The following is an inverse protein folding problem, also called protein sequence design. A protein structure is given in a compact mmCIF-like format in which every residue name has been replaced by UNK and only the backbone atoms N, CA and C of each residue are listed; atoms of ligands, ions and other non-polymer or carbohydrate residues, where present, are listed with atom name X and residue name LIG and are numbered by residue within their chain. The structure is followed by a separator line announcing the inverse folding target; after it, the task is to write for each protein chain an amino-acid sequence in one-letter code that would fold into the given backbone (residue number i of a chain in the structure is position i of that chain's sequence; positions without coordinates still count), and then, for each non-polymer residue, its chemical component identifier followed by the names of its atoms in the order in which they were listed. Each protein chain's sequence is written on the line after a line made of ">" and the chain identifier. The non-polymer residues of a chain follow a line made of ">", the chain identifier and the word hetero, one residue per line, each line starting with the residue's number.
data_IF_794780853497
#
_entry.id   IF_794780853497
#
_cell.length_a   1.000
_cell.length_b   1.000
_cell.length_c   1.000
_cell.angle_alpha   90.00
_cell.angle_beta   90.00
_cell.angle_gamma   90.00
#
_symmetry.space_group_name_H-M   'P 1'
#
loop_
_entity.id
_entity.type
_entity.pdbx_description
1 polymer ?
#
# COMPACT_ATOMS: atom_id res chain seq x y z
N UNK A 1 17.48 -16.48 -20.58
CA UNK A 1 17.19 -16.41 -22.19
C UNK A 1 18.63 -16.26 -22.72
N UNK A 2 18.87 -17.40 -24.22
CA UNK A 2 19.98 -17.00 -24.65
C UNK A 2 19.83 -16.97 -26.19
N UNK A 3 21.21 -16.14 -26.78
CA UNK A 3 20.33 -15.88 -28.23
C UNK A 3 19.97 -14.72 -28.38
N UNK A 4 19.91 -15.02 -30.08
CA UNK A 4 19.63 -13.89 -30.90
C UNK A 4 17.80 -12.88 -29.97
N UNK A 5 17.62 -11.81 -29.78
CA UNK A 5 16.11 -11.11 -29.61
C UNK A 5 15.22 -11.39 -30.62
N UNK A 6 13.86 -12.25 -30.15
CA UNK A 6 12.91 -12.11 -31.11
C UNK A 6 12.38 -10.69 -31.49
N UNK A 7 12.25 -10.69 -32.75
CA UNK A 7 11.31 -9.48 -33.20
C UNK A 7 10.43 -9.50 -32.88
N UNK A 8 9.37 -8.52 -33.09
CA UNK A 8 8.06 -7.72 -33.04
C UNK A 8 7.23 -8.88 -33.51
N UNK A 9 7.16 -9.02 -34.57
CA UNK A 9 6.39 -10.26 -34.97
C UNK A 9 6.22 -11.60 -33.97
N UNK A 10 7.31 -11.89 -33.33
CA UNK A 10 7.81 -13.35 -32.87
C UNK A 10 8.32 -14.26 -34.04
N UNK A 11 8.35 -15.79 -33.45
CA UNK A 11 8.84 -16.40 -34.42
C UNK A 11 8.17 -17.63 -34.35
N UNK A 12 7.15 -18.18 -35.52
CA UNK A 12 6.60 -18.72 -35.86
C UNK A 12 7.57 -20.62 -36.11
N UNK A 13 7.61 -21.83 -35.83
CA UNK A 13 7.70 -22.59 -35.76
C UNK A 13 7.48 -24.06 -35.40
N UNK A 14 7.47 -25.10 -36.15
CA UNK A 14 7.15 -26.55 -35.24
C UNK A 14 7.86 -26.69 -34.25
N UNK A 15 6.73 -27.47 -33.11
CA UNK A 15 7.51 -28.08 -32.16
C UNK A 15 8.15 -29.26 -32.36
N UNK A 16 9.26 -29.71 -32.29
CA UNK A 16 9.84 -30.67 -32.56
C UNK A 16 10.21 -31.38 -31.25
N UNK A 17 9.86 -32.42 -30.41
CA UNK A 17 10.06 -33.03 -29.49
C UNK A 17 11.62 -33.93 -30.14
N UNK A 18 12.41 -33.64 -29.24
CA UNK A 18 13.94 -34.30 -29.65
C UNK A 18 13.58 -36.05 -29.48
N UNK A 19 13.21 -36.26 -27.68
CA UNK A 19 13.23 -37.41 -27.79
C UNK A 19 12.33 -38.49 -28.67
N UNK A 20 11.35 -37.92 -29.62
CA UNK A 20 10.93 -38.45 -30.41
C UNK A 20 11.41 -39.09 -31.63
N UNK A 21 12.43 -38.08 -32.26
CA UNK A 21 13.40 -38.24 -33.06
C UNK A 21 14.71 -38.64 -33.46
N UNK A 22 15.03 -38.85 -32.32
CA UNK A 22 16.38 -39.74 -31.28
C UNK A 22 16.56 -40.26 -29.89
N UNK A 23 15.68 -41.63 -30.01
CA UNK A 23 15.76 -41.75 -28.47
C UNK A 23 17.41 -42.19 -28.00
N UNK A 24 17.13 -41.22 -26.66
CA UNK A 24 18.31 -41.16 -26.08
C UNK A 24 19.44 -39.84 -25.56
N UNK A 25 18.49 -39.12 -27.22
CA UNK A 25 19.04 -37.54 -26.80
C UNK A 25 17.94 -36.26 -26.36
N UNK A 26 17.03 -36.99 -25.52
CA UNK A 26 16.29 -36.37 -24.70
C UNK A 26 16.50 -34.33 -24.06
N UNK A 27 17.88 -34.92 -23.94
CA UNK A 27 18.23 -33.48 -23.39
C UNK A 27 19.07 -32.33 -24.23
N UNK A 28 18.97 -33.15 -25.40
CA UNK A 28 20.09 -32.52 -26.46
C UNK A 28 21.46 -31.94 -26.18
N UNK A 29 22.21 -32.94 -25.58
CA UNK A 29 23.06 -32.79 -25.34
C UNK A 29 24.29 -33.53 -26.66
N UNK A 30 23.65 -33.62 -27.52
CA UNK A 30 24.38 -33.79 -28.80
C UNK A 30 23.84 -33.96 -30.25
N UNK A 31 24.10 -33.14 -31.23
CA UNK A 31 23.40 -32.73 -32.69
C UNK A 31 22.55 -33.90 -32.99
N UNK A 32 21.50 -33.46 -33.97
CA UNK A 32 20.94 -34.25 -34.73
C UNK A 32 21.45 -35.19 -35.80
N UNK A 33 21.40 -36.50 -35.64
CA UNK A 33 22.21 -37.09 -36.74
C UNK A 33 21.40 -36.76 -38.68
N UNK A 34 20.52 -36.45 -38.28
CA UNK A 34 19.67 -35.72 -39.62
C UNK A 34 19.27 -34.65 -39.77
N UNK A 35 19.76 -34.08 -40.06
CA UNK A 35 18.95 -32.46 -40.90
C UNK A 35 17.87 -32.59 -40.87
N UNK A 36 16.82 -32.22 -40.14
CA UNK A 36 15.45 -32.07 -40.28
C UNK A 36 15.19 -31.04 -41.05
N UNK A 37 14.73 -31.56 -42.78
CA UNK A 37 14.08 -30.80 -43.85
C UNK A 37 13.02 -30.52 -43.81
N UNK A 38 12.31 -29.53 -43.07
CA UNK A 38 11.07 -28.61 -42.86
C UNK A 38 10.88 -27.92 -44.00
N UNK A 39 9.90 -27.48 -44.53
CA UNK A 39 9.44 -26.54 -45.38
C UNK A 39 9.41 -25.09 -44.02
N UNK A 40 9.13 -25.29 -42.85
CA UNK A 40 8.96 -24.55 -41.91
C UNK A 40 10.23 -24.18 -40.90
N UNK A 41 10.41 -23.25 -40.18
CA UNK A 41 11.29 -23.51 -39.18
C UNK A 41 10.74 -24.28 -37.97
N UNK A 42 11.75 -24.79 -37.25
CA UNK A 42 11.08 -25.57 -36.38
C UNK A 42 12.05 -25.40 -34.99
N UNK A 43 11.25 -25.15 -33.97
CA UNK A 43 11.67 -24.99 -32.11
C UNK A 43 11.80 -26.94 -31.82
N UNK A 44 13.26 -26.82 -31.21
CA UNK A 44 13.54 -28.18 -30.09
C UNK A 44 12.83 -27.64 -29.27
N UNK A 45 12.18 -28.89 -28.62
CA UNK A 45 11.58 -28.94 -27.10
C UNK A 45 13.37 -29.94 -26.79
N UNK A 46 13.48 -29.76 -25.25
CA UNK A 46 14.33 -30.70 -24.77
C UNK A 46 14.21 -30.54 -23.38
N UNK A 47 14.96 -31.74 -22.92
CA UNK A 47 15.00 -31.58 -21.25
C UNK A 47 15.64 -30.71 -20.66
N UNK A 48 16.05 -30.55 -19.64
CA UNK A 48 16.70 -30.19 -18.71
C UNK A 48 18.15 -31.47 -18.19
N UNK A 49 19.15 -31.52 -18.37
CA UNK A 49 19.28 -32.85 -18.49
C UNK A 49 21.03 -32.70 -17.57
N UNK A 50 21.97 -33.84 -18.80
CA UNK A 50 23.37 -34.07 -18.60
C UNK A 50 24.09 -32.72 -18.80
N UNK A 51 24.20 -32.11 -19.58
CA UNK A 51 25.07 -31.31 -20.55
C UNK A 51 24.23 -29.42 -19.97
N UNK A 52 25.25 -28.72 -20.09
CA UNK A 52 24.72 -26.91 -19.91
C UNK A 52 24.23 -26.53 -21.17
N UNK A 53 23.55 -25.53 -20.51
CA UNK A 53 22.16 -24.68 -21.24
C UNK A 53 22.58 -24.79 -22.28
N UNK A 54 23.91 -24.09 -22.69
CA UNK A 54 23.92 -23.54 -23.65
C UNK A 54 25.11 -24.47 -25.00
N UNK A 55 25.77 -25.46 -24.05
CA UNK A 55 26.05 -26.27 -24.88
C UNK A 55 24.62 -27.38 -25.56
N UNK A 56 23.46 -27.27 -24.98
CA UNK A 56 21.92 -27.85 -25.03
C UNK A 56 21.78 -27.16 -26.83
N UNK A 57 21.56 -25.67 -26.25
CA UNK A 57 21.31 -24.71 -27.86
C UNK A 57 21.88 -24.46 -28.90
N UNK A 58 23.71 -24.86 -28.58
CA UNK A 58 24.94 -25.04 -29.96
C UNK A 58 23.88 -26.19 -30.47
N UNK A 59 23.99 -27.49 -29.75
CA UNK A 59 23.69 -28.88 -30.68
C UNK A 59 22.37 -28.72 -31.36
N UNK A 60 21.55 -27.89 -30.81
CA UNK A 60 20.09 -27.64 -31.75
C UNK A 60 20.10 -26.54 -32.96
N UNK A 61 21.32 -26.14 -32.29
CA UNK A 61 20.92 -24.49 -33.75
C UNK A 61 22.16 -25.18 -35.16
N UNK A 62 23.21 -26.36 -34.25
CA UNK A 62 24.00 -26.81 -35.39
C UNK A 62 22.81 -28.25 -36.05
N UNK A 63 22.18 -28.38 -35.65
CA UNK A 63 21.33 -28.88 -35.94
C UNK A 63 19.94 -28.37 -37.07
N UNK A 64 20.05 -27.02 -36.93
CA UNK A 64 19.13 -26.23 -37.73
C UNK A 64 17.83 -25.73 -37.26
N UNK A 65 17.57 -25.73 -35.96
CA UNK A 65 16.64 -25.50 -35.07
C UNK A 65 16.63 -23.87 -35.16
N UNK A 66 15.68 -23.47 -35.20
CA UNK A 66 15.16 -21.70 -35.42
C UNK A 66 15.12 -21.40 -33.71
N UNK A 67 14.61 -22.14 -32.72
CA UNK A 67 14.89 -21.73 -31.39
C UNK A 67 14.69 -23.01 -30.78
N UNK A 68 15.37 -22.78 -28.86
CA UNK A 68 15.13 -23.78 -28.14
C UNK A 68 14.30 -23.66 -27.04
N UNK A 69 13.68 -24.32 -26.87
CA UNK A 69 12.79 -24.74 -25.30
C UNK A 69 13.17 -26.11 -24.58
N UNK A 70 13.72 -25.58 -23.10
CA UNK A 70 14.67 -26.26 -22.29
C UNK A 70 13.37 -26.33 -21.04
N UNK A 71 12.62 -27.49 -21.17
CA UNK A 71 12.04 -27.86 -19.70
C UNK A 71 13.09 -28.50 -18.76
N UNK A 72 11.85 -28.25 -17.31
CA UNK A 72 12.30 -28.91 -16.45
C UNK A 72 11.47 -30.63 -16.82
N UNK A 73 12.50 -30.98 -16.25
CA UNK A 73 11.47 -32.88 -15.82
C UNK A 73 10.58 -33.08 -14.34
N UNK A 74 11.21 -32.10 -13.82
CA UNK A 74 11.44 -32.34 -12.28
C UNK A 74 10.35 -31.07 -11.42
N UNK A 75 10.66 -30.39 -11.59
CA UNK A 75 10.19 -28.95 -10.87
C UNK A 75 9.43 -27.85 -11.92
N UNK A 76 8.50 -27.54 -11.22
CA UNK A 76 7.16 -26.28 -12.16
C UNK A 76 8.06 -25.16 -11.41
N UNK A 77 9.16 -24.97 -11.47
CA UNK A 77 9.70 -23.70 -11.39
C UNK A 77 10.28 -22.73 -12.43
N UNK A 78 10.54 -21.67 -12.93
CA UNK A 78 11.03 -21.24 -13.73
C UNK A 78 12.71 -20.85 -13.31
N UNK A 79 13.32 -21.42 -14.50
CA UNK A 79 14.94 -21.62 -13.96
C UNK A 79 15.38 -20.42 -15.05
N UNK A 80 16.54 -19.49 -14.48
CA UNK A 80 17.18 -18.62 -15.07
C UNK A 80 17.93 -19.16 -15.96
N UNK A 81 18.04 -19.40 -17.20
CA UNK A 81 19.36 -20.39 -18.20
C UNK A 81 20.74 -19.60 -17.66
N UNK A 82 21.61 -20.07 -17.37
CA UNK A 82 23.69 -19.89 -17.59
C UNK A 82 24.42 -20.28 -17.93
N UNK A 83 24.88 -19.51 -18.65
CA UNK A 83 25.92 -19.78 -19.55
C UNK A 83 26.84 -19.89 -18.86
N UNK A 84 28.09 -20.42 -18.68
CA UNK A 84 29.54 -20.93 -18.43
C UNK A 84 30.57 -20.60 -19.22
N UNK A 85 30.63 -19.62 -19.86
CA UNK A 85 31.85 -19.41 -21.01
C UNK A 85 31.16 -18.27 -21.99
N UNK A 86 31.94 -18.06 -23.03
CA UNK A 86 31.26 -17.39 -24.23
C UNK A 86 29.99 -17.68 -24.58
N UNK A 87 29.06 -17.10 -25.63
CA UNK A 87 27.71 -17.34 -26.43
C UNK A 87 27.95 -16.72 -27.30
N UNK A 88 28.93 -16.01 -27.63
CA UNK A 88 28.79 -14.91 -29.10
C UNK A 88 28.63 -15.93 -30.71
N UNK A 89 28.63 -17.39 -29.97
CA UNK A 89 27.86 -18.18 -31.17
C UNK A 89 26.78 -18.58 -31.44
N UNK A 90 26.23 -18.08 -30.66
CA UNK A 90 24.47 -18.73 -30.16
C UNK A 90 23.80 -17.43 -30.97
N UNK A 91 22.79 -17.90 -31.94
CA UNK A 91 22.39 -16.72 -32.66
C UNK A 91 20.89 -17.46 -32.79
N UNK A 92 20.10 -18.25 -32.03
CA UNK A 92 18.71 -19.06 -32.20
C UNK A 92 18.58 -18.08 -30.40
N UNK A 93 16.99 -17.94 -30.07
CA UNK A 93 16.31 -17.73 -29.20
C UNK A 93 16.69 -18.75 -28.26
N UNK A 94 16.16 -19.17 -27.16
CA UNK A 94 16.13 -20.13 -26.28
C UNK A 94 15.50 -19.50 -24.95
N UNK A 95 14.72 -20.29 -24.73
CA UNK A 95 13.84 -20.01 -23.29
C UNK A 95 14.28 -21.76 -22.32
N UNK A 96 14.00 -21.35 -21.25
CA UNK A 96 13.52 -22.24 -20.29
C UNK A 96 11.76 -21.80 -19.87
N UNK A 97 11.40 -23.10 -20.06
CA UNK A 97 9.93 -23.60 -19.68
C UNK A 97 9.31 -24.00 -18.34
N UNK A 98 8.49 -24.14 -17.39
CA UNK A 98 8.53 -24.89 -16.46
C UNK A 98 8.03 -26.11 -17.06
N UNK A 99 7.91 -27.16 -15.75
CA UNK A 99 7.35 -28.68 -16.09
C UNK A 99 5.97 -28.53 -16.43
N UNK A 100 5.00 -27.77 -15.82
CA UNK A 100 3.40 -27.90 -16.33
C UNK A 100 3.42 -27.11 -17.87
N UNK A 101 3.95 -26.01 -18.27
CA UNK A 101 4.15 -25.46 -19.55
C UNK A 101 4.97 -27.10 -20.36
N UNK A 102 6.11 -27.19 -20.21
CA UNK A 102 6.69 -28.65 -20.82
C UNK A 102 5.64 -29.53 -21.37
N UNK A 103 5.34 -29.98 -20.35
CA UNK A 103 3.81 -31.09 -20.46
C UNK A 103 2.97 -30.82 -21.16
N UNK A 104 2.22 -29.79 -21.03
CA UNK A 104 1.04 -28.86 -21.73
C UNK A 104 1.36 -29.13 -23.13
N UNK A 105 3.12 -28.61 -23.63
CA UNK A 105 3.33 -28.80 -24.59
C UNK A 105 3.38 -30.31 -25.59
N UNK A 106 3.79 -30.88 -24.65
CA UNK A 106 4.19 -32.73 -25.11
C UNK A 106 2.90 -33.50 -25.39
N UNK A 107 1.54 -32.72 -24.69
CA UNK A 107 0.62 -33.33 -24.07
C UNK A 107 -0.29 -32.86 -25.79
N UNK A 108 0.09 -31.45 -25.98
CA UNK A 108 -0.54 -30.57 -27.05
C UNK A 108 -0.10 -31.07 -28.24
N UNK A 109 1.17 -31.84 -28.39
CA UNK A 109 1.88 -32.11 -29.74
C UNK A 109 1.09 -34.07 -30.24
N UNK A 110 1.25 -34.31 -28.88
CA UNK A 110 0.37 -36.28 -28.99
C UNK A 110 -1.01 -35.74 -29.59
N UNK A 111 -1.80 -34.92 -28.68
CA UNK A 111 -3.12 -34.72 -29.22
C UNK A 111 -3.48 -34.23 -30.85
N UNK A 112 -2.70 -34.04 -31.74
CA UNK A 112 -2.43 -33.32 -32.53
C UNK A 112 -2.07 -34.15 -33.61
N UNK A 113 -3.72 -34.01 -34.73
CA UNK A 113 -3.06 -35.21 -35.74
C UNK A 113 -2.52 -34.68 -37.08
N UNK A 114 -1.62 -33.42 -36.57
CA UNK A 114 -0.77 -33.09 -37.44
C UNK A 114 0.71 -32.30 -36.56
N UNK A 115 1.53 -31.49 -37.32
CA UNK A 115 2.88 -30.92 -36.68
C UNK A 115 1.83 -29.83 -36.08
N UNK A 116 2.55 -29.39 -34.94
CA UNK A 116 2.01 -28.51 -33.90
C UNK A 116 2.95 -26.90 -34.22
N UNK A 117 1.94 -26.37 -34.33
CA UNK A 117 2.68 -24.80 -34.59
C UNK A 117 3.05 -23.95 -33.35
N UNK A 118 4.02 -23.51 -33.30
CA UNK A 118 3.81 -22.47 -31.93
C UNK A 118 4.48 -21.40 -32.33
N UNK A 119 4.21 -19.99 -31.83
CA UNK A 119 4.12 -19.02 -31.96
C UNK A 119 5.13 -18.13 -30.87
N UNK A 120 6.18 -18.19 -30.51
CA UNK A 120 7.20 -17.00 -29.80
C UNK A 120 7.52 -15.87 -29.52
N UNK A 121 6.58 -15.39 -28.72
CA UNK A 121 6.70 -13.74 -28.63
C UNK A 121 7.20 -13.36 -27.38
N UNK A 122 7.60 -11.97 -27.76
CA UNK A 122 8.62 -11.42 -26.20
C UNK A 122 7.76 -11.23 -25.52
N UNK A 123 7.86 -11.55 -24.13
CA UNK A 123 6.84 -11.10 -23.20
C UNK A 123 6.71 -9.30 -22.85
N UNK A 124 5.74 -8.88 -23.77
CA UNK A 124 5.77 -7.33 -23.76
C UNK A 124 5.21 -7.26 -22.26
N UNK A 125 4.94 -7.97 -21.33
CA UNK A 125 3.82 -7.73 -20.22
C UNK A 125 4.37 -7.39 -18.97
N UNK A 126 6.11 -6.18 -19.42
CA UNK A 126 6.54 -5.38 -18.60
C UNK A 126 7.08 -4.12 -19.31
N UNK A 127 6.33 -3.60 -20.57
CA UNK A 127 6.56 -2.11 -21.22
C UNK A 127 5.23 -1.13 -20.69
N UNK A 128 4.36 -1.92 -19.73
CA UNK A 128 3.27 -0.59 -19.12
C UNK A 128 3.35 -0.32 -17.84
N UNK A 129 4.83 -0.65 -17.53
CA UNK A 129 4.54 -0.42 -15.69
C UNK A 129 4.83 1.08 -15.11
N UNK A 130 4.85 2.27 -16.50
CA UNK A 130 5.65 3.48 -16.15
C UNK A 130 4.29 4.29 -15.12
N UNK A 131 2.93 3.91 -15.99
CA UNK A 131 1.83 4.42 -15.45
C UNK A 131 1.54 3.85 -14.28
N UNK A 132 1.70 2.56 -13.80
CA UNK A 132 1.48 2.12 -12.69
C UNK A 132 2.40 1.98 -11.39
N UNK A 133 3.63 2.35 -11.81
CA UNK A 133 4.47 2.82 -11.19
C UNK A 133 4.50 3.97 -10.20
N UNK A 134 3.98 5.41 -11.32
CA UNK A 134 3.46 6.26 -11.06
C UNK A 134 2.41 6.97 -10.46
N UNK A 135 1.36 6.01 -10.23
CA UNK A 135 0.36 5.85 -9.30
C UNK A 135 0.63 5.28 -8.10
N UNK A 136 1.23 4.26 -7.91
CA UNK A 136 1.71 3.25 -6.60
C UNK A 136 2.49 4.69 -6.38
N UNK A 137 3.41 5.36 -6.77
CA UNK A 137 4.64 6.10 -5.55
C UNK A 137 3.94 7.98 -5.66
N UNK A 138 3.15 8.31 -6.10
CA UNK A 138 2.87 9.84 -6.53
C UNK A 138 1.43 9.91 -5.73
N UNK A 139 0.71 8.84 -6.44
CA UNK A 139 -1.14 9.40 -5.98
C UNK A 139 -1.20 8.53 -4.71
N UNK A 140 -0.64 7.12 -4.06
CA UNK A 140 -0.84 6.36 -2.94
C UNK A 140 -0.47 7.67 -1.79
N UNK A 141 0.91 8.65 -1.85
CA UNK A 141 1.21 8.70 -0.46
C UNK A 141 0.35 9.91 -0.76
N UNK A 142 -0.15 10.64 -2.03
CA UNK A 142 -1.05 11.98 -1.46
C UNK A 142 -1.84 11.91 -1.41
N UNK A 143 -2.77 11.08 -1.43
CA UNK A 143 -4.08 10.55 -0.91
C UNK A 143 -4.12 10.01 0.93
N UNK A 144 -2.63 8.99 0.82
CA UNK A 144 -2.59 8.74 2.50
C UNK A 144 -2.38 9.65 3.23
N UNK A 145 -1.35 11.25 2.93
CA UNK A 145 -1.26 11.86 3.41
C UNK A 145 -2.40 13.32 3.71
N UNK A 146 -3.11 13.01 2.35
CA UNK A 146 -4.85 14.07 2.45
C UNK A 146 -5.22 13.54 3.62
N UNK A 147 -5.51 12.32 3.91
CA UNK A 147 -6.20 11.35 4.58
C UNK A 147 -5.99 11.89 6.17
N UNK A 148 -4.62 11.78 6.34
CA UNK A 148 -3.69 12.27 7.46
C UNK A 148 -4.46 13.19 8.17
N UNK A 149 -4.34 14.38 6.57
CA UNK A 149 -4.29 15.60 7.17
C UNK A 149 -5.79 15.66 7.46
N UNK A 150 -6.98 15.64 6.74
CA UNK A 150 -8.11 15.64 7.20
C UNK A 150 -8.15 14.81 8.72
N UNK A 151 -7.93 13.66 9.11
CA UNK A 151 -8.17 13.17 10.31
C UNK A 151 -7.14 14.74 11.52
N UNK A 152 -6.21 15.03 11.17
CA UNK A 152 -5.77 15.69 12.07
C UNK A 152 -6.47 17.15 11.98
N UNK A 153 -6.93 17.52 10.90
CA UNK A 153 -7.83 18.58 11.21
C UNK A 153 -9.22 18.27 11.54
N UNK A 154 -10.04 17.20 11.46
CA UNK A 154 -10.87 16.65 12.09
C UNK A 154 -10.71 16.42 13.68
N UNK A 155 -9.59 16.33 14.44
CA UNK A 155 -9.01 15.93 15.63
C UNK A 155 -8.50 17.28 16.35
N UNK A 156 -8.25 17.95 15.50
CA UNK A 156 -8.19 19.42 15.80
C UNK A 156 -9.40 19.94 15.99
N UNK A 157 -10.76 20.27 15.49
CA UNK A 157 -11.80 20.61 15.33
C UNK A 157 -11.90 20.61 16.81
N UNK A 158 -12.49 18.75 17.02
CA UNK A 158 -12.87 18.27 18.13
C UNK A 158 -12.22 18.91 19.32
N UNK A 159 -10.86 18.64 19.11
CA UNK A 159 -10.47 19.13 20.75
C UNK A 159 -10.97 20.82 20.72
N UNK A 160 -11.46 21.48 20.16
CA UNK A 160 -11.28 22.95 20.16
C UNK A 160 -12.85 23.21 20.99
N UNK A 161 -13.56 21.93 19.99
CA UNK A 161 -14.95 21.74 20.62
C UNK A 161 -15.19 21.23 22.05
N UNK A 162 -14.12 20.73 22.29
CA UNK A 162 -14.32 19.80 23.69
C UNK A 162 -13.72 20.77 24.56
N UNK A 163 -13.03 21.94 24.19
CA UNK A 163 -12.58 22.86 25.40
C UNK A 163 -13.14 23.71 26.01
N UNK A 164 -14.99 23.84 24.73
CA UNK A 164 -15.64 24.88 25.26
C UNK A 164 -16.80 24.28 25.94
N UNK A 165 -17.37 25.23 26.93
CA UNK A 165 -18.64 24.60 27.50
C UNK A 165 -20.33 24.49 26.49
N UNK A 166 -20.59 23.78 26.48
CA UNK A 166 -22.29 23.69 26.05
C UNK A 166 -23.04 24.87 26.87
N UNK A 167 -23.77 25.12 25.93
CA UNK A 167 -24.73 26.59 25.92
C UNK A 167 -25.29 26.12 27.50
N UNK A 168 -26.03 25.67 26.82
CA UNK A 168 -27.43 24.35 28.33
C UNK A 168 -26.25 24.53 29.60
N UNK A 169 -25.12 24.47 29.80
CA UNK A 169 -24.95 24.24 31.11
C UNK A 169 -24.33 26.13 30.93
N UNK A 170 -24.16 26.76 30.57
CA UNK A 170 -23.81 28.03 30.62
C UNK A 170 -24.76 28.85 31.27
N UNK A 171 -25.89 28.91 30.15
CA UNK A 171 -27.38 28.96 30.47
C UNK A 171 -28.28 28.99 32.35
N UNK A 172 -27.29 27.28 32.51
CA UNK A 172 -27.74 26.73 33.93
C UNK A 172 -27.26 27.32 34.71
N UNK A 173 -26.22 28.26 34.72
CA UNK A 173 -25.45 28.79 36.04
C UNK A 173 -26.65 29.73 36.70
N UNK A 174 -26.26 29.89 38.24
CA UNK A 174 -26.86 31.04 38.69
C UNK A 174 -26.49 32.27 38.32
N UNK A 175 -27.33 32.88 38.62
CA UNK A 175 -27.28 34.34 38.45
C UNK A 175 -27.50 35.48 39.84
N UNK A 176 -27.05 36.44 39.39
CA UNK A 176 -27.49 37.36 40.20
C UNK A 176 -27.25 38.85 40.21
N UNK A 177 -28.37 39.84 40.35
CA UNK A 177 -28.35 41.69 40.14
C UNK A 177 -27.50 42.00 41.15
N UNK A 178 -26.62 42.88 40.83
CA UNK A 178 -25.69 43.61 41.65
C UNK A 178 -26.55 45.27 42.13
N UNK A 179 -26.29 45.22 43.13
CA UNK A 179 -26.62 46.50 43.68
C UNK A 179 -25.66 46.64 44.82
N UNK A 180 -24.73 47.77 44.43
CA UNK A 180 -23.86 48.77 45.70
C UNK A 180 -24.80 48.98 47.21
N UNK A 181 -25.69 48.76 46.84
CA UNK A 181 -26.62 49.05 48.50
C UNK A 181 -26.35 47.82 49.04
N UNK A 182 -26.70 46.68 48.53
CA UNK A 182 -26.29 45.64 49.32
C UNK A 182 -24.99 44.54 49.34
N UNK A 183 -23.91 45.60 48.81
CA UNK A 183 -22.17 45.20 48.79
C UNK A 183 -21.94 44.57 50.30
N UNK A 184 -21.15 43.49 50.66
CA UNK A 184 -20.43 42.90 51.30
C UNK A 184 -18.92 43.34 51.73
N UNK A 185 -18.21 43.95 52.21
CA UNK A 185 -16.93 44.26 52.46
C UNK A 185 -16.08 42.58 52.07
N UNK A 186 -15.23 42.37 50.85
CA UNK A 186 -14.76 41.50 50.83
C UNK A 186 -15.30 40.62 49.20
N UNK A 187 -16.32 40.98 48.69
CA UNK A 187 -17.11 40.60 47.51
C UNK A 187 -15.86 41.33 46.48
N UNK A 188 -15.89 40.54 44.94
CA UNK A 188 -15.25 41.92 44.03
C UNK A 188 -16.20 42.49 43.91
N UNK A 189 -15.72 43.52 43.27
CA UNK A 189 -16.29 44.59 42.72
C UNK A 189 -16.61 44.95 41.19
N UNK A 190 -15.07 44.31 40.73
CA UNK A 190 -14.77 44.01 39.50
C UNK A 190 -14.89 43.33 38.63
N UNK A 191 -15.46 43.57 37.21
CA UNK A 191 -14.97 42.27 36.48
C UNK A 191 -13.72 41.92 35.95
N UNK A 192 -13.40 40.82 36.17
CA UNK A 192 -11.92 40.41 35.55
C UNK A 192 -12.25 40.35 33.84
N UNK A 193 -13.25 40.54 33.38
CA UNK A 193 -13.13 39.86 31.86
C UNK A 193 -12.85 41.36 31.10
N UNK A 194 -13.79 42.21 31.71
CA UNK A 194 -13.83 43.10 30.74
C UNK A 194 -12.75 44.85 31.50
N UNK A 195 -12.59 44.17 32.96
CA UNK A 195 -11.89 45.43 33.52
C UNK A 195 -13.23 46.68 34.06
N UNK A 196 -14.51 46.79 33.78
CA UNK A 196 -14.99 47.42 34.18
C UNK A 196 -15.82 47.16 36.00
N UNK A 197 -15.82 48.08 36.40
CA UNK A 197 -16.85 48.29 38.01
C UNK A 197 -17.92 47.52 37.68
N UNK A 198 -18.60 47.14 38.84
CA UNK A 198 -20.12 46.63 38.48
C UNK A 198 -21.02 47.57 38.79
N UNK A 199 -22.08 47.88 37.85
CA UNK A 199 -23.31 49.30 38.18
C UNK A 199 -24.30 48.07 38.95
N UNK A 200 -25.31 49.03 39.35
CA UNK A 200 -26.34 49.05 39.87
C UNK A 200 -27.29 48.16 38.86
N UNK A 201 -28.11 46.74 38.81
CA UNK A 201 -29.23 46.65 38.28
C UNK A 201 -27.87 45.49 37.15
N UNK A 202 -26.50 45.68 37.42
CA UNK A 202 -25.59 44.70 36.15
C UNK A 202 -26.03 42.77 36.76
N UNK A 203 -26.03 42.77 35.89
CA UNK A 203 -26.77 41.11 35.97
C UNK A 203 -25.15 40.48 36.08
N UNK A 204 -25.31 39.21 37.04
CA UNK A 204 -23.51 38.77 37.32
C UNK A 204 -24.24 37.39 37.26
N UNK A 205 -23.35 36.33 36.70
CA UNK A 205 -23.08 35.32 36.47
C UNK A 205 -22.44 34.53 37.29
N UNK A 206 -22.22 33.58 38.62
CA UNK A 206 -21.75 33.49 39.26
C UNK A 206 -21.48 31.60 39.00
N UNK A 207 -20.24 31.14 39.32
CA UNK A 207 -19.08 29.65 38.20
C UNK A 207 -19.34 29.08 39.74
N UNK A 208 -19.51 27.59 39.48
CA UNK A 208 -18.77 26.76 40.61
C UNK A 208 -17.78 27.00 41.75
N UNK A 209 -16.97 27.74 41.17
CA UNK A 209 -16.36 28.25 41.82
C UNK A 209 -16.73 29.52 42.94
N UNK A 210 -17.26 29.80 42.38
CA UNK A 210 -17.88 31.40 43.21
C UNK A 210 -17.41 32.40 42.79
N UNK A 211 -16.59 32.67 41.59
CA UNK A 211 -16.20 33.57 41.12
C UNK A 211 -17.22 34.73 39.74
N UNK A 212 -17.09 35.66 40.14
CA UNK A 212 -18.91 36.55 39.22
C UNK A 212 -18.08 37.59 38.10
N UNK A 213 -18.60 37.51 37.37
CA UNK A 213 -18.52 38.20 36.03
C UNK A 213 -19.44 38.83 35.35
N UNK A 214 -19.79 39.62 34.89
CA UNK A 214 -21.28 40.33 33.90
C UNK A 214 -21.38 38.48 33.13
N UNK A 215 -22.70 38.58 33.34
CA UNK A 215 -23.27 37.55 32.38
C UNK A 215 -22.67 37.31 30.86
N UNK A 216 -23.01 38.77 30.10
CA UNK A 216 -22.45 38.93 28.46
C UNK A 216 -21.15 38.28 28.78
N UNK A 217 -19.80 38.94 29.48
CA UNK A 217 -18.79 38.57 29.57
C UNK A 217 -17.93 37.06 29.81
N UNK A 218 -19.34 36.30 30.52
CA UNK A 218 -18.11 35.62 31.05
C UNK A 218 -19.36 34.37 29.97
N UNK A 219 -20.37 34.41 29.71
CA UNK A 219 -20.93 33.37 28.53
C UNK A 219 -20.58 33.54 27.03
N UNK A 220 -19.54 34.87 26.51
CA UNK A 220 -19.00 34.72 25.69
C UNK A 220 -17.57 33.80 25.85
N UNK A 221 -16.95 34.07 26.71
CA UNK A 221 -15.78 33.51 27.31
C UNK A 221 -16.05 31.78 27.21
N UNK A 222 -16.78 31.36 28.14
CA UNK A 222 -17.06 29.67 27.87
C UNK A 222 -17.49 29.12 26.54
N UNK A 223 -18.09 29.59 26.12
CA UNK A 223 -18.85 29.37 24.57
C UNK A 223 -17.88 29.45 23.47
N UNK A 224 -16.98 30.39 23.68
CA UNK A 224 -15.69 30.99 22.71
C UNK A 224 -14.73 31.17 22.62
N UNK A 225 -14.41 30.63 23.91
CA UNK A 225 -12.68 30.55 24.19
C UNK A 225 -11.99 29.21 25.30
N UNK A 226 -12.76 29.16 26.40
CA UNK A 226 -12.60 28.00 27.51
C UNK A 226 -13.21 27.57 28.32
N UNK A 227 -14.35 26.37 28.63
CA UNK A 227 -14.85 26.32 29.80
C UNK A 227 -14.48 26.24 30.93
N UNK A 228 -13.28 27.10 31.37
CA UNK A 228 -12.69 26.97 32.44
C UNK A 228 -12.83 28.44 33.30
N UNK A 229 -12.65 28.66 34.41
CA UNK A 229 -12.83 30.09 34.81
C UNK A 229 -11.13 31.14 34.56
N UNK A 230 -11.76 32.13 34.59
CA UNK A 230 -10.53 33.20 34.14
C UNK A 230 -9.35 33.14 35.30
N UNK A 231 -9.94 33.31 36.38
CA UNK A 231 -8.85 33.48 37.51
C UNK A 231 -8.58 32.34 37.97
N UNK A 232 -9.08 30.95 38.11
CA UNK A 232 -8.82 29.81 39.06
C UNK A 232 -8.49 28.36 38.16
N UNK A 233 -9.47 28.83 36.73
CA UNK A 233 -9.16 27.90 36.16
C UNK A 233 -9.72 26.68 36.54
N UNK A 234 -10.66 26.66 36.82
CA UNK A 234 -11.44 25.40 37.60
C UNK A 234 -12.69 25.19 36.06
N UNK A 235 -12.85 23.98 36.05
CA UNK A 235 -13.39 23.66 34.95
C UNK A 235 -15.36 23.97 35.28
N UNK A 236 -15.91 24.56 34.47
CA UNK A 236 -17.55 24.81 34.38
C UNK A 236 -18.16 23.89 34.45
N UNK A 237 -17.94 22.91 33.72
CA UNK A 237 -18.88 21.59 33.14
C UNK A 237 -18.92 20.47 34.26
N UNK A 238 -19.94 19.95 34.84
CA UNK A 238 -20.06 18.76 36.06
C UNK A 238 -18.97 17.50 35.03
N UNK A 239 -18.41 17.32 36.29
CA UNK A 239 -17.58 15.99 35.90
C UNK A 239 -19.03 14.73 36.23
N UNK A 240 -19.73 14.53 34.93
CA UNK A 240 -20.28 13.16 35.20
C UNK A 240 -19.24 11.95 34.91
N UNK A 241 -18.24 11.55 35.55
CA UNK A 241 -17.92 10.58 36.10
C UNK A 241 -18.11 9.07 35.33
N UNK A 242 -18.17 8.80 33.50
CA UNK A 242 -17.96 7.84 33.45
C UNK A 242 -16.69 7.78 32.03
N UNK A 243 -15.51 8.24 32.91
CA UNK A 243 -14.42 7.84 32.22
C UNK A 243 -13.84 6.81 33.23
N UNK A 244 -13.71 5.09 32.57
CA UNK A 244 -13.55 3.79 33.91
C UNK A 244 -12.07 3.55 34.11
N UNK A 245 -10.89 5.02 33.85
CA UNK A 245 -9.88 4.87 33.87
C UNK A 245 -9.14 5.82 34.95
N UNK A 246 -9.64 6.12 35.75
CA UNK A 246 -9.03 7.67 36.50
C UNK A 246 -9.57 6.60 38.37
N UNK A 247 -9.27 5.66 39.19
CA UNK A 247 -9.64 5.96 40.46
C UNK A 247 -9.07 6.45 41.24
N UNK A 248 -8.75 7.73 41.84
CA UNK A 248 -7.45 8.16 43.01
C UNK A 248 -7.33 7.22 43.58
N UNK A 249 -5.77 6.87 43.28
CA UNK A 249 -4.66 6.81 44.74
C UNK A 249 -4.75 7.56 45.55
N UNK A 250 -5.52 7.25 46.59
CA UNK A 250 -5.41 7.62 48.24
C UNK A 250 -4.18 7.74 48.30
N UNK A 251 -3.56 8.69 48.63
CA UNK A 251 -1.87 9.13 49.24
C UNK A 251 -2.72 8.52 50.96
N UNK A 252 -2.16 7.62 51.59
CA UNK A 252 -2.39 7.52 53.48
C UNK A 252 -1.35 8.18 53.33
N UNK A 253 -0.93 9.04 54.04
CA UNK A 253 -0.47 9.42 55.39
C UNK A 253 -0.33 8.94 56.43
N UNK A 254 0.51 7.80 56.73
CA UNK A 254 1.36 7.58 58.04
C UNK A 254 2.68 7.25 58.02
#
# INVERSE_FOLDING_TARGET
>A
MFGSHLGDDGLVGRLVIVEDIEPGNVDGCRPLVHRLDTDHAWVALVERGSCGFVEKVRNMQASGAAAVLVGDPWYDLPVTMYASGDTSDVHIPSSFIARSEYNGLRDAAAMSDGPLMIKLMRNEYYELPFLDVLFITILSPMLMMGFIYILYRLRLRQHRLRDLAPTDVVNGLPTKTFYHSKYREGEPEECAICLDDFDDEDELRILPCRHQYHVKCIDRWLTTRKKFCPICKQNVCPSTEHTPLLSPRLRSIV
#
